data_IF_540644843307
#
_entry.id   IF_540644843307
#
_cell.length_a   1.000
_cell.length_b   1.000
_cell.length_c   1.000
_cell.angle_alpha   90.00
_cell.angle_beta   90.00
_cell.angle_gamma   90.00
#
_symmetry.space_group_name_H-M   'P 1'
#
loop_
_entity.id
_entity.type
_entity.pdbx_description
1 polymer ?
#
# COMPACT_ATOMS: atom_id res chain seq x y z
N UNK A 1 -7.74 -2.65 22.61
CA UNK A 1 -6.94 -3.41 21.82
C UNK A 1 -6.86 -1.82 21.15
N UNK A 2 -5.51 -1.28 20.76
CA UNK A 2 -5.72 0.15 20.23
C UNK A 2 -6.00 0.25 18.52
N UNK A 3 -6.75 1.10 18.40
CA UNK A 3 -7.31 1.24 16.99
C UNK A 3 -6.25 1.32 15.81
N UNK A 4 -5.79 0.25 15.09
CA UNK A 4 -4.78 0.48 14.17
C UNK A 4 -4.77 1.65 13.39
N UNK A 5 -4.11 2.37 13.11
CA UNK A 5 -4.40 3.73 12.70
C UNK A 5 -4.72 3.81 11.32
N UNK A 6 -5.70 3.50 10.74
CA UNK A 6 -6.04 3.71 9.96
C UNK A 6 -5.95 4.97 9.02
N UNK A 7 -4.95 5.42 8.49
CA UNK A 7 -4.74 6.60 7.09
C UNK A 7 -5.54 6.32 6.17
N UNK A 8 -6.63 7.84 6.43
CA UNK A 8 -7.85 8.24 5.25
C UNK A 8 -6.50 8.12 3.85
N UNK A 9 -6.98 7.71 2.83
CA UNK A 9 -6.72 8.04 1.40
C UNK A 9 -7.99 9.37 0.67
N UNK A 10 -7.76 9.95 0.05
CA UNK A 10 -8.74 10.46 -0.56
C UNK A 10 -9.41 9.74 -1.60
N UNK A 11 -10.51 9.20 -1.88
CA UNK A 11 -11.21 8.28 -2.56
C UNK A 11 -11.35 8.51 -4.31
N UNK A 12 -10.84 9.94 -4.41
CA UNK A 12 -10.82 9.53 -6.13
C UNK A 12 -9.97 9.13 -6.84
N UNK A 13 -8.59 8.64 -5.78
CA UNK A 13 -7.61 7.47 -6.39
C UNK A 13 -8.31 5.62 -6.69
N UNK A 14 -9.31 5.60 -5.93
CA UNK A 14 -9.57 4.12 -5.86
C UNK A 14 -9.05 3.78 -4.77
N UNK A 15 -8.14 3.84 -4.24
CA UNK A 15 -7.60 3.54 -3.04
C UNK A 15 -8.03 3.53 -1.55
N UNK A 16 -8.44 2.26 -0.88
CA UNK A 16 -8.98 2.00 0.65
C UNK A 16 -7.63 2.63 1.23
N UNK A 17 -8.13 2.87 2.86
CA UNK A 17 -7.31 2.24 4.17
C UNK A 17 -6.05 1.52 4.14
N UNK A 18 -5.15 1.66 3.56
CA UNK A 18 -3.66 0.88 3.42
C UNK A 18 -3.71 0.23 4.77
N UNK A 19 -3.55 -1.27 4.71
CA UNK A 19 -3.24 -1.91 5.96
C UNK A 19 -2.00 -2.62 6.21
N UNK A 20 -0.73 -2.35 7.34
CA UNK A 20 0.32 -3.10 7.10
C UNK A 20 0.07 -4.12 8.08
N UNK A 21 0.81 -5.50 6.87
CA UNK A 21 0.70 -6.46 7.91
C UNK A 21 1.54 -7.02 8.52
N UNK A 22 3.10 -6.78 8.24
CA UNK A 22 4.20 -6.85 8.61
C UNK A 22 5.67 -5.55 8.72
N UNK A 23 6.54 -5.38 9.96
CA UNK A 23 7.59 -4.87 9.29
C UNK A 23 8.58 -6.06 10.48
N UNK A 24 9.45 -6.20 9.19
CA UNK A 24 10.55 -7.13 8.91
C UNK A 24 11.87 -5.95 9.09
N UNK A 25 13.43 -6.63 9.34
CA UNK A 25 14.40 -5.65 9.26
C UNK A 25 14.81 -5.28 8.24
N UNK A 26 14.43 -5.31 7.22
CA UNK A 26 14.26 -4.15 6.06
C UNK A 26 13.09 -3.96 4.78
N UNK A 27 11.84 -4.84 5.25
CA UNK A 27 11.02 -5.43 4.60
C UNK A 27 9.62 -4.56 5.49
N UNK A 28 8.84 -4.13 4.80
CA UNK A 28 7.36 -3.73 5.07
C UNK A 28 6.35 -4.50 4.01
N UNK A 29 5.01 -5.01 4.70
CA UNK A 29 4.31 -5.93 4.03
C UNK A 29 2.74 -5.17 4.21
N UNK A 30 2.47 -4.52 3.05
CA UNK A 30 1.33 -4.30 2.81
C UNK A 30 0.04 -4.51 2.51
N UNK A 31 -1.21 -4.30 2.83
CA UNK A 31 -2.71 -4.74 1.80
C UNK A 31 -3.21 -3.40 1.17
N UNK A 32 -3.10 -3.02 0.27
CA UNK A 32 -3.46 -1.76 -0.27
C UNK A 32 -4.98 -2.29 -0.90
N UNK A 33 -6.30 -1.87 -0.29
CA UNK A 33 -7.44 -2.29 -0.84
C UNK A 33 -7.94 -1.16 -2.41
N UNK A 34 -8.09 -2.12 -3.63
CA UNK A 34 -8.74 -1.29 -4.87
C UNK A 34 -10.46 -1.22 -4.06
N UNK A 35 -10.56 0.09 -5.01
CA UNK A 35 -12.33 0.67 -4.21
C UNK A 35 -12.47 0.98 -6.01
N UNK A 36 -11.83 0.60 -7.15
CA UNK A 36 -12.78 0.57 -8.45
C UNK A 36 -12.50 -0.40 -9.70
N UNK A 37 -12.74 -0.19 -10.55
CA UNK A 37 -12.72 -1.76 -11.66
C UNK A 37 -11.29 -1.32 -12.38
N UNK A 38 -11.11 -0.23 -12.41
CA UNK A 38 -9.51 -0.10 -13.05
C UNK A 38 -8.75 0.35 -12.49
N UNK A 39 -7.63 -0.12 -12.48
CA UNK A 39 -6.68 0.00 -11.63
C UNK A 39 -5.03 -0.20 -12.25
N UNK A 40 -3.76 0.51 -11.70
CA UNK A 40 -2.43 1.15 -12.30
C UNK A 40 -2.02 0.91 -11.40
N UNK A 41 -0.46 0.10 -11.68
CA UNK A 41 0.45 -0.13 -11.18
C UNK A 41 1.70 0.36 -11.54
N UNK A 42 2.68 1.00 -11.18
CA UNK A 42 4.25 1.14 -11.76
C UNK A 42 5.10 0.12 -11.60
N UNK A 43 4.60 -1.19 -11.09
CA UNK A 43 5.19 -1.86 -11.01
C UNK A 43 6.28 -2.06 -9.25
N UNK A 44 6.22 -1.06 -9.06
CA UNK A 44 7.16 -0.87 -8.13
C UNK A 44 6.82 -1.03 -6.47
N UNK A 45 8.06 -1.70 -6.14
CA UNK A 45 8.04 -2.30 -4.94
C UNK A 45 7.50 -4.46 -5.22
N UNK A 46 7.70 -5.36 -4.45
CA UNK A 46 7.47 -6.43 -5.11
C UNK A 46 5.96 -6.34 -5.25
N UNK A 47 4.90 -6.60 -5.68
CA UNK A 47 3.66 -6.25 -5.99
C UNK A 47 2.97 -7.14 -6.58
N UNK A 48 1.91 -8.21 -6.20
CA UNK A 48 0.93 -8.95 -6.34
C UNK A 48 -0.36 -8.25 -5.88
N UNK A 49 -1.19 -8.56 -7.45
CA UNK A 49 -2.22 -8.42 -7.37
C UNK A 49 -3.92 -9.21 -7.09
N UNK A 50 -4.52 -9.52 -5.94
CA UNK A 50 -5.45 -9.92 -5.81
C UNK A 50 -6.83 -9.80 -6.45
N UNK A 51 -7.25 -10.51 -7.58
CA UNK A 51 -8.75 -10.08 -7.76
C UNK A 51 -9.81 -10.23 -7.18
N UNK A 52 -10.66 -9.94 -6.87
CA UNK A 52 -11.96 -9.72 -6.45
C UNK A 52 -12.34 -10.67 -5.73
N UNK A 53 -13.08 -11.65 -4.69
CA UNK A 53 -13.71 -12.55 -4.52
C UNK A 53 -15.14 -12.10 -4.11
N UNK A 54 -15.99 -13.13 -3.54
CA UNK A 54 -17.83 -12.91 -3.56
C UNK A 54 -17.12 -12.24 -1.70
N UNK A 55 -15.91 -11.97 -1.42
CA UNK A 55 -16.26 -12.51 0.18
C UNK A 55 -15.22 -10.70 0.09
N UNK A 56 -14.60 -10.72 -0.64
CA UNK A 56 -13.21 -9.38 -0.45
C UNK A 56 -13.43 -8.42 -2.01
N UNK A 57 -13.22 -7.62 -1.74
CA UNK A 57 -12.99 -6.62 -3.01
C UNK A 57 -11.45 -7.03 -3.44
N UNK A 58 -10.94 -6.58 -4.85
CA UNK A 58 -9.64 -6.60 -5.34
C UNK A 58 -8.49 -5.70 -4.04
N UNK A 59 -7.34 -6.22 -4.35
CA UNK A 59 -6.45 -5.31 -3.49
C UNK A 59 -5.09 -5.72 -4.12
N UNK A 60 -4.04 -4.92 -3.70
CA UNK A 60 -2.70 -5.16 -3.76
C UNK A 60 -1.83 -5.66 -2.36
N UNK A 61 -1.70 -6.66 -2.79
CA UNK A 61 -0.43 -7.17 -1.84
C UNK A 61 1.26 -6.55 -2.26
N UNK A 62 1.54 -5.96 -1.33
CA UNK A 62 2.95 -5.34 -1.25
C UNK A 62 3.96 -5.57 -0.73
N UNK A 63 5.34 -5.91 -0.90
CA UNK A 63 6.11 -6.18 -0.32
C UNK A 63 7.38 -4.98 -0.62
N UNK A 64 8.13 -4.02 0.33
CA UNK A 64 8.47 -2.74 -0.27
C UNK A 64 9.73 -3.29 0.84
N UNK A 65 10.83 -2.37 0.12
CA UNK A 65 11.87 -2.48 1.27
C UNK A 65 12.50 -1.13 1.13
N UNK A 66 13.26 -0.46 2.41
CA UNK A 66 13.64 0.64 2.63
C UNK A 66 13.95 1.72 1.35
N UNK A 67 13.32 2.90 0.61
CA UNK A 67 13.96 3.62 -0.35
C UNK A 67 12.97 3.16 -2.02
N UNK A 68 12.18 2.10 -2.03
CA UNK A 68 11.26 1.74 -2.49
C UNK A 68 10.13 2.56 -2.77
N UNK A 69 9.52 2.16 -3.94
CA UNK A 69 8.24 3.28 -3.87
C UNK A 69 7.33 2.37 -4.92
N UNK A 70 6.15 2.68 -4.79
CA UNK A 70 4.94 2.18 -5.65
C UNK A 70 3.80 3.14 -5.96
N UNK A 71 3.98 3.33 -7.52
CA UNK A 71 2.15 4.48 -7.84
C UNK A 71 1.53 3.43 -8.24
N UNK A 72 0.44 3.33 -7.28
CA UNK A 72 -0.67 2.81 -7.68
C UNK A 72 -1.86 3.96 -7.88
N UNK A 73 -2.62 3.85 -9.10
CA UNK A 73 -3.57 4.74 -9.67
C UNK A 73 -3.16 6.28 -8.81
N UNK A 74 -2.55 6.90 -9.61
CA UNK A 74 -1.55 8.35 -9.41
C UNK A 74 -1.89 8.26 -7.88
N UNK A 75 -1.55 7.52 -6.66
CA UNK A 75 -0.86 7.54 -5.99
C UNK A 75 0.59 7.08 -5.54
N UNK A 76 1.43 7.72 -5.06
CA UNK A 76 3.16 7.19 -4.58
C UNK A 76 3.44 6.99 -3.05
N UNK A 77 3.35 6.06 -3.13
CA UNK A 77 3.75 5.10 -1.56
C UNK A 77 5.24 5.14 -1.79
N UNK A 78 5.93 6.06 -0.63
CA UNK A 78 7.62 5.84 -0.74
C UNK A 78 7.98 5.13 0.78
N UNK A 79 8.40 3.77 0.84
CA UNK A 79 9.13 3.62 2.50
C UNK A 79 10.10 4.37 2.45
N UNK A 80 10.24 5.25 3.09
CA UNK A 80 11.62 6.21 3.48
C UNK A 80 12.67 5.67 4.29
N UNK A 81 11.98 4.96 5.23
CA UNK A 81 13.13 4.61 6.02
C UNK A 81 12.17 3.02 6.76
N UNK A 82 13.67 1.81 7.25
CA UNK A 82 12.43 0.90 7.62
C UNK A 82 14.11 0.90 9.20
N UNK A 83 13.40 0.96 10.18
CA UNK A 83 13.97 0.85 11.53
C UNK A 83 13.85 -0.29 12.61
N UNK A 84 14.40 -1.06 13.42
CA UNK A 84 13.72 -1.80 14.29
C UNK A 84 12.17 -1.79 14.44
N UNK A 85 11.83 -2.70 13.20
CA UNK A 85 10.69 -3.06 13.20
C UNK A 85 9.35 -1.94 12.74
N UNK A 86 9.79 -0.94 12.67
CA UNK A 86 8.99 0.41 12.65
C UNK A 86 9.41 0.85 11.45
N UNK A 87 8.41 1.68 10.32
CA UNK A 87 8.51 1.99 8.90
C UNK A 87 7.79 3.20 8.73
N UNK A 88 8.38 4.19 7.99
CA UNK A 88 8.16 5.26 7.58
C UNK A 88 7.89 5.37 6.38
N UNK A 89 6.16 5.61 6.07
CA UNK A 89 5.83 5.63 4.78
C UNK A 89 5.67 7.08 4.18
N UNK A 90 6.08 7.90 3.27
CA UNK A 90 5.09 8.69 2.57
C UNK A 90 4.45 8.58 1.40
N UNK A 91 3.08 9.12 1.75
CA UNK A 91 2.08 8.56 0.99
C UNK A 91 1.97 10.60 0.22
N UNK A 92 1.99 10.66 -1.10
CA UNK A 92 1.38 11.62 -2.02
C UNK A 92 0.40 11.05 -3.53
N UNK A 93 0.25 12.09 -4.15
CA UNK A 93 -0.29 11.97 -5.38
C UNK A 93 0.58 11.69 -6.01
N UNK A 94 0.41 10.93 -7.24
CA UNK A 94 1.37 11.02 -8.15
C UNK A 94 1.26 12.47 -9.05
N UNK A 95 2.69 12.90 -9.40
CA UNK A 95 2.69 14.20 -10.89
C UNK A 95 1.34 13.94 -11.67
#
# INVERSE_FOLDING_TARGET
MRERAKVPLPRRFGIGPIRVTGVEDDTITMVVPLTRSKFESDGGCSATLIGSSADAPAHWDLTCRSAEKVTINQMTLTVTDITDKAAIIRIRPAK
#
